data_IF_571837456024
#
_entry.id   IF_571837456024
#
_cell.length_a   1.000
_cell.length_b   1.000
_cell.length_c   1.000
_cell.angle_alpha   90.00
_cell.angle_beta   90.00
_cell.angle_gamma   90.00
#
_symmetry.space_group_name_H-M   'P 1'
#
loop_
_entity.id
_entity.type
_entity.pdbx_description
1 polymer ?
#
# COMPACT_ATOMS: atom_id res chain seq x y z
N UNK A 1 -0.75 -51.13 -11.09
CA UNK A 1 -0.38 -50.86 -12.28
C UNK A 1 -1.65 -50.19 -12.62
N UNK A 2 -2.77 -51.02 -13.38
CA UNK A 2 -3.61 -50.81 -14.06
C UNK A 2 -4.59 -49.79 -13.35
N UNK A 3 -5.06 -50.14 -12.06
CA UNK A 3 -5.40 -49.06 -10.95
C UNK A 3 -5.04 -48.25 -10.74
N UNK A 4 -3.64 -47.59 -10.69
CA UNK A 4 -3.07 -46.48 -10.64
C UNK A 4 -2.96 -45.07 -11.78
N UNK A 5 -3.12 -46.34 -12.94
CA UNK A 5 -3.60 -44.92 -14.21
C UNK A 5 -4.75 -45.10 -14.05
N UNK A 6 -5.82 -45.66 -13.95
CA UNK A 6 -7.33 -45.21 -13.67
C UNK A 6 -7.67 -44.32 -12.94
N UNK A 7 -7.02 -44.46 -11.42
CA UNK A 7 -7.21 -43.42 -10.87
C UNK A 7 -6.52 -41.74 -11.42
N UNK A 8 -5.08 -42.06 -11.87
CA UNK A 8 -4.29 -40.55 -12.33
C UNK A 8 -5.81 -40.03 -13.30
N UNK A 9 -5.74 -40.80 -14.74
CA UNK A 9 -6.98 -40.45 -15.32
C UNK A 9 -8.23 -39.65 -15.17
N UNK A 10 -8.66 -40.46 -13.71
CA UNK A 10 -9.72 -39.77 -13.16
C UNK A 10 -9.67 -38.25 -12.96
N UNK A 11 -8.21 -38.47 -11.85
CA UNK A 11 -7.55 -36.93 -11.22
C UNK A 11 -7.53 -36.18 -12.07
N UNK A 12 -7.15 -36.34 -13.40
CA UNK A 12 -7.01 -35.16 -14.40
C UNK A 12 -8.13 -34.41 -15.17
N UNK A 13 -9.33 -35.32 -15.07
CA UNK A 13 -10.51 -35.17 -15.71
C UNK A 13 -11.07 -34.06 -14.95
N UNK A 14 -10.96 -34.50 -13.76
CA UNK A 14 -11.26 -32.91 -12.76
C UNK A 14 -10.82 -32.14 -11.90
N UNK A 15 -9.23 -32.00 -12.99
CA UNK A 15 -8.41 -30.82 -12.35
C UNK A 15 -8.95 -29.66 -12.60
N UNK A 16 -9.48 -29.27 -13.61
CA UNK A 16 -9.88 -28.11 -14.58
C UNK A 16 -11.10 -27.43 -14.06
N UNK A 17 -12.30 -28.62 -13.56
CA UNK A 17 -13.26 -27.71 -12.97
C UNK A 17 -12.74 -27.78 -11.67
N UNK A 18 -12.51 -28.18 -11.06
CA UNK A 18 -12.33 -28.29 -9.56
C UNK A 18 -11.48 -26.76 -9.30
N UNK A 19 -10.44 -26.27 -10.04
CA UNK A 19 -9.33 -25.65 -10.36
C UNK A 19 -10.54 -24.18 -10.67
N UNK A 20 -11.66 -23.77 -11.30
CA UNK A 20 -11.88 -23.28 -11.58
C UNK A 20 -13.47 -22.33 -10.42
N UNK A 21 -13.93 -23.32 -10.08
CA UNK A 21 -14.74 -23.54 -8.31
C UNK A 21 -13.70 -23.09 -7.31
N UNK A 22 -12.58 -23.32 -7.29
CA UNK A 22 -12.19 -22.76 -6.23
C UNK A 22 -11.46 -21.26 -6.38
N UNK A 23 -11.17 -20.77 -7.71
CA UNK A 23 -11.04 -19.84 -7.77
C UNK A 23 -12.23 -18.55 -7.79
N UNK A 24 -13.85 -19.23 -8.16
CA UNK A 24 -14.77 -18.56 -7.87
C UNK A 24 -15.14 -18.39 -5.97
N UNK A 25 -14.75 -19.73 -5.58
CA UNK A 25 -14.92 -19.46 -3.98
C UNK A 25 -13.93 -18.32 -3.43
N UNK A 26 -12.80 -18.39 -3.84
CA UNK A 26 -11.92 -17.35 -3.75
C UNK A 26 -12.43 -15.66 -3.75
N UNK A 27 -12.92 -15.42 -4.73
CA UNK A 27 -13.63 -14.35 -4.96
C UNK A 27 -14.52 -13.93 -4.08
N UNK A 28 -15.66 -15.32 -4.18
CA UNK A 28 -16.79 -15.00 -3.17
C UNK A 28 -16.00 -14.54 -1.58
N UNK A 29 -15.27 -15.05 -1.14
CA UNK A 29 -14.75 -15.13 0.14
C UNK A 29 -13.99 -13.43 0.33
N UNK A 30 -13.13 -13.40 -0.86
CA UNK A 30 -12.50 -11.97 -0.70
C UNK A 30 -13.90 -10.96 -0.70
N UNK A 31 -14.62 -10.94 -1.16
CA UNK A 31 -15.95 -10.08 -1.49
C UNK A 31 -16.82 -10.21 -0.07
N UNK A 32 -17.22 -11.56 0.54
CA UNK A 32 -17.61 -11.21 1.75
C UNK A 32 -16.60 -10.32 2.78
N UNK A 33 -15.42 -10.97 2.74
CA UNK A 33 -14.26 -10.13 3.98
C UNK A 33 -14.44 -8.65 3.86
N UNK A 34 -14.46 -8.16 2.33
CA UNK A 34 -14.51 -6.72 2.09
C UNK A 34 -15.78 -6.04 3.00
N UNK A 35 -17.30 -6.56 2.59
CA UNK A 35 -18.10 -6.89 3.34
C UNK A 35 -18.34 -6.42 4.70
N UNK A 36 -17.15 -7.34 5.32
CA UNK A 36 -17.52 -7.76 6.72
C UNK A 36 -16.67 -6.33 7.45
N UNK A 37 -15.49 -6.04 6.69
CA UNK A 37 -14.73 -4.67 6.88
C UNK A 37 -15.56 -4.18 7.09
N UNK A 38 -16.32 -3.42 5.83
CA UNK A 38 -17.01 -2.48 5.46
C UNK A 38 -17.61 -2.09 6.56
N UNK A 39 -18.81 -3.38 7.24
CA UNK A 39 -19.30 -3.23 8.66
C UNK A 39 -18.58 -2.75 9.85
N UNK A 40 -17.51 -2.99 9.70
CA UNK A 40 -17.03 -2.83 11.25
C UNK A 40 -16.42 -1.33 10.71
N UNK A 41 -16.01 -0.80 9.97
CA UNK A 41 -15.75 0.57 9.67
C UNK A 41 -16.57 1.75 9.31
N UNK A 42 -17.98 1.12 8.87
CA UNK A 42 -18.76 2.03 8.89
C UNK A 42 -19.76 1.88 10.08
N UNK A 43 -19.84 1.04 10.87
CA UNK A 43 -21.12 0.52 12.13
C UNK A 43 -21.56 2.16 12.41
N UNK A 44 -21.28 2.74 12.70
CA UNK A 44 -21.74 3.90 13.26
C UNK A 44 -22.69 4.16 12.76
N UNK A 45 -22.37 4.92 11.19
CA UNK A 45 -23.46 5.39 10.08
C UNK A 45 -24.51 4.51 9.74
N UNK A 46 -23.96 2.99 9.86
CA UNK A 46 -25.13 2.02 9.45
C UNK A 46 -25.40 1.82 10.30
N UNK A 47 -25.60 2.30 12.01
CA UNK A 47 -26.98 2.50 12.95
C UNK A 47 -27.67 4.06 12.59
N UNK A 48 -26.76 4.71 12.68
CA UNK A 48 -27.34 6.16 12.26
C UNK A 48 -28.55 5.75 11.02
N UNK A 49 -28.32 5.68 10.38
CA UNK A 49 -29.12 5.55 9.04
C UNK A 49 -30.20 4.34 9.12
N UNK A 50 -30.11 3.84 9.96
CA UNK A 50 -30.54 2.84 10.18
C UNK A 50 -30.79 1.57 8.91
N UNK A 51 -29.52 1.29 8.21
CA UNK A 51 -29.07 0.79 7.43
C UNK A 51 -29.17 -0.76 7.15
N UNK A 52 -29.00 -1.37 8.35
CA UNK A 52 -28.60 -2.63 8.98
C UNK A 52 -29.40 -3.69 8.10
N UNK A 53 -30.69 -3.46 7.50
CA UNK A 53 -31.42 -4.64 6.23
C UNK A 53 -30.87 -4.77 5.28
N UNK A 54 -30.03 -2.93 4.94
CA UNK A 54 -29.33 -3.30 3.28
C UNK A 54 -28.59 -4.16 3.78
N UNK A 55 -27.65 -3.93 4.19
CA UNK A 55 -26.29 -5.24 4.85
C UNK A 55 -26.60 -6.10 5.23
N UNK A 56 -27.65 -6.66 6.05
CA UNK A 56 -27.83 -8.20 6.13
C UNK A 56 -28.61 -8.60 5.19
N UNK A 57 -28.87 -8.01 3.62
CA UNK A 57 -29.39 -8.25 2.42
C UNK A 57 -28.52 -9.19 1.90
N UNK A 58 -27.38 -8.13 2.13
CA UNK A 58 -26.23 -7.65 1.15
C UNK A 58 -25.02 -8.99 1.27
N UNK A 59 -24.99 -9.39 2.95
CA UNK A 59 -24.33 -10.69 3.53
C UNK A 59 -24.97 -11.73 3.31
N UNK A 60 -26.10 -11.91 3.35
CA UNK A 60 -27.13 -12.93 2.35
C UNK A 60 -26.86 -13.42 1.49
N UNK A 61 -27.04 -12.47 0.48
CA UNK A 61 -26.36 -12.35 -1.36
C UNK A 61 -25.40 -13.42 -1.03
N UNK A 62 -24.41 -12.49 -0.16
CA UNK A 62 -22.99 -13.30 -0.23
C UNK A 62 -22.74 -14.73 0.14
N UNK A 63 -23.55 -15.07 1.60
CA UNK A 63 -23.62 -16.08 1.89
C UNK A 63 -24.57 -17.33 0.97
N UNK A 64 -25.65 -16.97 0.12
CA UNK A 64 -26.26 -17.31 -0.32
C UNK A 64 -25.06 -17.66 -1.83
N UNK A 65 -24.32 -17.44 -2.86
CA UNK A 65 -23.68 -17.29 -3.29
C UNK A 65 -22.25 -18.68 -2.94
N UNK A 66 -21.86 -18.46 -2.06
CA UNK A 66 -20.67 -19.02 -0.98
C UNK A 66 -21.41 -20.33 -1.12
N UNK A 67 -22.82 -20.77 -0.15
CA UNK A 67 -23.40 -22.06 -0.55
C UNK A 67 -23.73 -22.52 -1.69
N UNK A 68 -23.76 -21.52 -2.84
CA UNK A 68 -24.65 -22.42 -4.38
C UNK A 68 -22.78 -22.73 -4.81
N UNK A 69 -22.01 -21.91 -4.67
CA UNK A 69 -20.36 -22.44 -5.26
C UNK A 69 -20.52 -23.80 -4.29
N UNK A 70 -20.33 -23.48 -2.95
CA UNK A 70 -19.50 -24.71 -2.25
C UNK A 70 -20.57 -25.95 -2.42
N UNK A 71 -21.99 -26.09 -2.59
CA UNK A 71 -22.78 -27.38 -3.23
C UNK A 71 -22.05 -27.64 -4.45
N UNK A 72 -21.48 -26.98 -4.97
CA UNK A 72 -21.11 -27.68 -6.46
C UNK A 72 -19.71 -28.05 -6.37
N UNK A 73 -18.83 -27.54 -5.40
CA UNK A 73 -17.34 -28.40 -5.06
C UNK A 73 -17.74 -29.44 -4.17
N UNK A 74 -18.33 -29.57 -3.32
CA UNK A 74 -18.68 -30.36 -2.52
C UNK A 74 -19.10 -31.77 -2.99
N UNK A 75 -20.55 -31.36 -4.19
CA UNK A 75 -20.80 -32.70 -4.74
C UNK A 75 -19.57 -33.01 -6.10
N UNK A 76 -18.65 -32.50 -6.39
CA UNK A 76 -17.63 -33.02 -7.28
C UNK A 76 -16.41 -33.70 -6.61
N UNK A 77 -16.17 -32.61 -5.69
CA UNK A 77 -14.94 -33.61 -4.10
C UNK A 77 -15.80 -34.57 -3.95
N UNK A 78 -16.87 -35.09 -3.68
CA UNK A 78 -17.57 -36.28 -3.24
C UNK A 78 -17.84 -37.21 -4.57
N UNK A 79 -18.10 -36.71 -5.79
CA UNK A 79 -17.93 -37.40 -6.53
C UNK A 79 -16.49 -38.33 -6.88
N UNK A 80 -16.04 -37.35 -6.77
CA UNK A 80 -14.45 -38.03 -6.94
C UNK A 80 -13.49 -38.87 -5.83
N UNK A 81 -14.32 -38.43 -4.95
CA UNK A 81 -13.96 -39.47 -3.84
C UNK A 81 -14.38 -40.68 -3.71
N UNK A 82 -15.30 -40.63 -4.12
CA UNK A 82 -16.09 -42.20 -4.41
C UNK A 82 -15.96 -42.99 -5.52
N UNK A 83 -15.72 -41.94 -6.86
CA UNK A 83 -15.05 -42.78 -7.60
C UNK A 83 -13.53 -43.42 -7.78
N UNK A 84 -13.18 -42.48 -6.79
CA UNK A 84 -11.61 -43.39 -6.07
C UNK A 84 -11.92 -43.98 -5.37
N UNK A 85 -12.52 -44.45 -4.26
CA UNK A 85 -12.93 -45.37 -3.46
C UNK A 85 -13.54 -46.55 -4.05
N UNK A 86 -14.47 -46.71 -4.74
CA UNK A 86 -14.60 -47.76 -5.69
C UNK A 86 -13.75 -48.02 -6.53
N UNK A 87 -12.78 -47.20 -7.36
CA UNK A 87 -11.65 -47.48 -7.86
C UNK A 87 -10.67 -48.88 -7.04
N UNK A 88 -10.39 -48.05 -5.70
CA UNK A 88 -9.62 -48.81 -4.69
C UNK A 88 -10.46 -50.03 -4.38
N UNK A 89 -11.39 -50.37 -3.92
CA UNK A 89 -12.64 -51.21 -3.83
C UNK A 89 -12.13 -52.30 -4.96
N UNK A 90 -12.46 -51.99 -6.40
CA UNK A 90 -12.01 -53.31 -7.21
C UNK A 90 -11.07 -53.49 -7.28
N UNK A 91 -9.56 -52.59 -6.84
CA UNK A 91 -8.08 -53.26 -7.26
C UNK A 91 -7.96 -54.26 -6.33
N UNK A 92 -8.67 -53.67 -4.67
CA UNK A 92 -8.15 -55.12 -3.83
C UNK A 92 -9.35 -56.32 -3.93
N UNK A 93 -10.48 -56.25 -4.28
CA UNK A 93 -11.55 -57.29 -4.39
C UNK A 93 -10.36 -57.96 -5.84
N UNK A 94 -9.76 -57.64 -6.87
CA UNK A 94 -9.05 -57.91 -8.00
C UNK A 94 -8.00 -58.28 -7.48
N UNK A 95 -7.23 -58.41 -6.87
CA UNK A 95 -6.10 -58.74 -5.94
C UNK A 95 -6.20 -60.09 -5.18
N UNK A 96 -7.28 -60.00 -4.67
CA UNK A 96 -7.55 -61.14 -3.46
C UNK A 96 -7.99 -62.38 -4.45
N UNK A 97 -9.00 -61.64 -5.69
CA UNK A 97 -9.46 -62.72 -6.39
C UNK A 97 -7.82 -63.47 -6.92
N UNK A 98 -7.00 -62.83 -7.37
CA UNK A 98 -5.67 -63.17 -8.00
C UNK A 98 -5.26 -64.21 -7.05
N UNK A 99 -5.01 -63.39 -5.93
CA UNK A 99 -4.33 -64.09 -4.91
C UNK A 99 -4.76 -65.79 -4.11
N UNK A 100 -6.24 -65.51 -4.61
CA UNK A 100 -7.24 -67.03 -4.61
C UNK A 100 -6.78 -67.81 -5.60
N UNK A 101 -7.05 -67.45 -6.57
CA UNK A 101 -6.97 -67.93 -7.87
C UNK A 101 -5.29 -68.84 -8.28
N UNK A 102 -4.21 -68.07 -7.64
CA UNK A 102 -2.76 -68.68 -7.63
C UNK A 102 -2.71 -69.56 -6.61
N UNK A 103 -3.04 -69.57 -5.23
CA UNK A 103 -3.50 -70.53 -4.85
C UNK A 103 -4.33 -71.85 -4.67
N UNK A 104 -5.39 -71.54 -5.44
CA UNK A 104 -6.23 -72.91 -5.88
C UNK A 104 -5.44 -73.74 -6.95
N UNK A 105 -4.39 -72.71 -8.01
CA UNK A 105 -3.40 -73.45 -9.03
C UNK A 105 -2.30 -74.22 -8.08
N UNK A 106 -2.11 -74.05 -6.94
CA UNK A 106 -0.94 -74.53 -6.09
C UNK A 106 0.22 -73.84 -6.84
N UNK A 107 0.32 -72.37 -6.71
CA UNK A 107 1.39 -71.78 -7.33
C UNK A 107 2.30 -70.99 -6.14
N UNK A 108 1.02 -70.71 -5.24
CA UNK A 108 0.95 -69.54 -4.31
C UNK A 108 0.62 -70.26 -2.68
N UNK A 109 1.56 -70.64 -1.50
CA UNK A 109 0.73 -71.01 -0.25
C UNK A 109 -0.12 -69.89 0.56
N UNK A 110 -0.67 -70.59 1.08
CA UNK A 110 -2.29 -69.69 1.73
C UNK A 110 -1.39 -68.61 2.44
N UNK A 111 -0.40 -69.12 3.87
CA UNK A 111 0.39 -67.89 4.39
C UNK A 111 1.12 -66.81 3.44
N UNK A 112 1.67 -67.19 2.05
CA UNK A 112 2.23 -66.18 1.17
C UNK A 112 1.05 -65.44 0.84
N UNK A 113 -0.02 -65.63 0.21
CA UNK A 113 -0.99 -64.74 0.01
C UNK A 113 -1.86 -64.16 1.41
N UNK A 114 -1.83 -64.25 2.32
CA UNK A 114 -2.15 -63.49 3.30
C UNK A 114 -0.84 -62.59 4.14
N UNK A 115 0.14 -62.80 3.73
CA UNK A 115 1.24 -61.71 4.29
C UNK A 115 1.21 -60.75 2.94
N UNK A 116 0.79 -61.20 1.47
CA UNK A 116 1.09 -60.16 0.52
C UNK A 116 -0.10 -59.59 0.43
N UNK A 117 -1.21 -59.73 1.50
CA UNK A 117 -2.46 -58.81 1.24
C UNK A 117 -2.10 -56.76 1.77
N UNK A 118 -1.81 -57.28 3.38
CA UNK A 118 -1.29 -56.38 3.43
C UNK A 118 -0.45 -55.22 2.96
N UNK A 119 0.12 -55.52 2.61
CA UNK A 119 1.61 -55.06 1.89
C UNK A 119 1.17 -54.95 0.40
N UNK A 120 0.47 -54.91 -0.30
CA UNK A 120 -0.35 -54.82 -1.25
C UNK A 120 -1.45 -53.55 -0.89
N UNK A 121 -1.87 -53.68 0.20
CA UNK A 121 -2.33 -52.64 0.46
C UNK A 121 -1.68 -51.53 0.61
N UNK A 122 -0.56 -51.71 1.56
CA UNK A 122 0.02 -49.99 1.81
C UNK A 122 0.78 -49.68 0.70
N UNK A 123 0.94 -50.29 -0.41
CA UNK A 123 1.58 -49.97 -1.22
C UNK A 123 0.55 -49.39 -2.69
N UNK A 124 -0.70 -49.80 -2.34
CA UNK A 124 -1.73 -49.13 -2.87
C UNK A 124 -1.89 -47.74 -2.25
N UNK A 125 -2.36 -47.71 -1.05
CA UNK A 125 -2.55 -46.62 -0.23
C UNK A 125 -1.28 -45.40 -0.36
N UNK A 126 -0.19 -45.79 -0.44
CA UNK A 126 1.02 -44.88 -0.26
C UNK A 126 1.13 -44.23 -2.17
N UNK A 127 0.85 -44.83 -2.96
CA UNK A 127 0.61 -44.33 -4.38
C UNK A 127 -0.83 -43.74 -4.36
N UNK A 128 -1.59 -43.66 -3.53
CA UNK A 128 -2.43 -42.68 -3.47
C UNK A 128 -2.56 -41.43 -2.60
N UNK A 129 -1.56 -41.62 -1.35
CA UNK A 129 -0.82 -40.73 -0.62
C UNK A 129 -0.06 -39.55 -1.28
N UNK A 130 0.66 -39.84 -2.03
CA UNK A 130 1.40 -39.24 -3.46
C UNK A 130 0.45 -38.52 -4.39
N UNK A 131 -0.51 -38.91 -4.45
CA UNK A 131 -1.50 -38.45 -5.30
C UNK A 131 -1.86 -37.16 -4.71
N UNK A 132 -2.59 -37.28 -3.89
CA UNK A 132 -2.91 -35.77 -2.45
C UNK A 132 -1.59 -35.14 -2.22
N UNK A 133 -0.47 -35.58 -1.97
CA UNK A 133 0.61 -34.57 -2.25
C UNK A 133 0.97 -33.66 -3.08
N UNK A 134 0.66 -33.98 -4.68
CA UNK A 134 0.84 -33.78 -6.05
C UNK A 134 -0.17 -32.43 -6.21
N UNK A 135 -1.57 -32.86 -5.61
CA UNK A 135 -2.93 -31.87 -5.79
C UNK A 135 -2.31 -30.85 -4.68
N UNK A 136 -2.03 -31.08 -3.51
CA UNK A 136 -1.95 -29.99 -2.56
C UNK A 136 -0.66 -29.14 -2.77
N UNK A 137 0.44 -29.67 -3.35
CA UNK A 137 1.65 -28.91 -3.87
C UNK A 137 1.39 -28.15 -5.17
N UNK A 138 -0.12 -28.33 -6.09
CA UNK A 138 -0.39 -27.18 -6.95
C UNK A 138 -1.06 -25.88 -6.07
N UNK A 139 -1.39 -25.83 -5.20
CA UNK A 139 -2.11 -24.66 -4.06
C UNK A 139 -0.82 -23.88 -3.89
N UNK A 140 0.54 -24.73 -3.14
CA UNK A 140 1.41 -24.24 -3.23
C UNK A 140 1.99 -23.50 -4.37
N UNK A 141 1.92 -24.20 -5.07
CA UNK A 141 2.22 -22.84 -6.66
C UNK A 141 1.94 -22.08 -7.04
N UNK A 142 0.63 -22.00 -6.77
CA UNK A 142 0.10 -20.63 -7.02
C UNK A 142 -0.18 -19.61 -6.36
N UNK A 143 0.15 -19.94 -5.02
CA UNK A 143 0.92 -19.03 -3.53
C UNK A 143 2.60 -18.45 -3.72
N UNK A 144 3.21 -19.33 -4.51
CA UNK A 144 4.64 -19.25 -4.67
C UNK A 144 4.16 -18.49 -5.90
N UNK A 145 3.41 -18.62 -7.00
CA UNK A 145 3.90 -17.18 -8.33
C UNK A 145 3.15 -16.59 -8.21
N UNK A 146 2.22 -15.94 -6.76
CA UNK A 146 1.98 -14.64 -6.63
C UNK A 146 3.23 -13.81 -5.73
N UNK A 147 3.68 -14.88 -4.87
CA UNK A 147 4.92 -13.96 -4.41
C UNK A 147 6.22 -13.98 -4.99
N UNK A 148 6.41 -14.73 -6.32
CA UNK A 148 7.44 -14.67 -7.67
C UNK A 148 6.93 -13.54 -8.50
N UNK A 149 5.71 -13.67 -8.50
CA UNK A 149 5.26 -12.44 -9.51
C UNK A 149 6.07 -10.84 -8.87
N UNK A 150 5.31 -10.60 -7.18
CA UNK A 150 5.56 -9.74 -7.11
C UNK A 150 7.64 -9.20 -6.40
N UNK A 151 8.18 -10.59 -6.56
CA UNK A 151 9.95 -9.97 -6.04
C UNK A 151 10.25 -10.36 -7.62
N UNK A 152 10.15 -10.30 -8.76
CA UNK A 152 9.83 -10.08 -10.08
C UNK A 152 9.59 -9.03 -10.70
N UNK A 153 8.55 -8.27 -9.94
CA UNK A 153 8.26 -6.84 -10.01
C UNK A 153 9.81 -5.82 -10.37
N UNK A 154 9.60 -5.20 -11.84
CA UNK A 154 10.87 -4.44 -11.90
C UNK A 154 11.28 -3.43 -10.80
N UNK A 155 12.30 -3.75 -10.37
CA UNK A 155 12.90 -2.41 -9.49
C UNK A 155 12.80 -1.33 -10.11
N UNK A 156 12.20 -0.41 -9.29
CA UNK A 156 12.24 1.35 -9.54
C UNK A 156 13.65 1.49 -10.58
N UNK A 157 13.28 2.24 -11.65
CA UNK A 157 14.75 2.68 -12.20
C UNK A 157 15.72 3.54 -11.57
N UNK A 158 16.42 3.65 -11.36
CA UNK A 158 17.78 4.15 -10.80
C UNK A 158 18.71 4.70 -11.62
N UNK A 159 19.06 5.84 -11.84
CA UNK A 159 20.77 6.20 -12.41
C UNK A 159 21.79 6.16 -11.17
N UNK A 160 22.73 6.52 -11.82
CA UNK A 160 24.26 6.20 -11.26
C UNK A 160 24.78 7.10 -10.32
N UNK A 161 23.82 8.48 -10.33
CA UNK A 161 24.13 9.58 -9.55
C UNK A 161 24.30 9.23 -7.90
N UNK A 162 25.32 9.04 -7.43
CA UNK A 162 24.86 9.05 -5.42
C UNK A 162 25.14 9.84 -5.51
N UNK A 163 26.01 11.46 -5.59
CA UNK A 163 26.46 12.97 -4.45
C UNK A 163 25.57 13.68 -5.54
N UNK A 164 25.04 14.87 -5.28
CA UNK A 164 24.31 15.83 -5.71
C UNK A 164 25.20 17.08 -5.53
N UNK A 165 24.59 17.71 -6.79
CA UNK A 165 25.79 18.89 -7.33
C UNK A 165 25.14 20.18 -6.95
N UNK A 166 25.34 20.58 -5.59
CA UNK A 166 25.05 21.95 -4.38
C UNK A 166 25.11 23.25 -4.97
N UNK A 167 25.87 23.47 -6.24
CA UNK A 167 26.20 24.81 -7.18
C UNK A 167 25.38 24.89 -7.83
N UNK A 168 23.97 23.89 -8.44
CA UNK A 168 23.15 24.57 -9.31
C UNK A 168 22.40 25.87 -8.90
N UNK A 169 21.89 27.02 -10.01
CA UNK A 169 21.65 28.00 -9.49
C UNK A 169 19.62 27.59 -9.13
N UNK A 170 19.56 26.35 -9.80
CA UNK A 170 17.77 25.93 -9.00
C UNK A 170 18.36 24.73 -8.50
N UNK A 171 17.53 24.68 -7.18
CA UNK A 171 17.42 23.14 -6.32
C UNK A 171 16.26 22.42 -7.03
N UNK A 172 15.19 22.77 -7.20
CA UNK A 172 13.92 22.07 -7.96
C UNK A 172 13.76 23.07 -9.65
N UNK A 173 13.62 22.17 -9.88
CA UNK A 173 12.74 22.47 -11.45
C UNK A 173 12.23 21.63 -12.16
N UNK A 174 11.26 22.38 -12.95
CA UNK A 174 10.11 21.13 -13.74
C UNK A 174 9.95 22.32 -14.67
N UNK A 175 10.12 21.56 -16.32
CA UNK A 175 10.51 22.37 -17.42
C UNK A 175 9.44 21.72 -18.23
N UNK A 176 7.68 21.93 -18.70
CA UNK A 176 7.13 21.51 -19.34
C UNK A 176 6.83 20.25 -19.03
N UNK A 177 6.42 19.70 -17.75
CA UNK A 177 6.17 18.61 -17.50
C UNK A 177 4.39 18.38 -17.09
N UNK A 178 4.37 17.21 -17.73
CA UNK A 178 2.92 16.72 -17.83
C UNK A 178 2.88 15.36 -17.30
N UNK A 179 1.84 14.61 -16.46
CA UNK A 179 1.63 13.83 -15.50
C UNK A 179 0.43 13.12 -15.64
N UNK A 180 0.52 11.92 -15.73
CA UNK A 180 -0.90 11.21 -15.24
C UNK A 180 -1.27 10.12 -14.73
N UNK A 181 -2.35 10.44 -13.74
CA UNK A 181 -1.90 9.03 -12.90
C UNK A 181 -2.21 7.80 -14.12
N UNK A 182 -1.39 6.32 -13.97
CA UNK A 182 -2.25 4.96 -14.13
C UNK A 182 -4.05 5.12 -14.51
N UNK A 183 -4.93 4.74 -15.03
CA UNK A 183 -6.23 4.59 -15.31
C UNK A 183 -6.91 6.12 -15.35
N UNK A 184 -6.20 7.15 -15.02
CA UNK A 184 -6.78 9.10 -15.02
C UNK A 184 -7.47 8.70 -16.63
N UNK A 185 -8.04 9.46 -17.41
CA UNK A 185 -8.15 10.03 -18.52
C UNK A 185 -7.72 11.34 -18.92
N UNK A 186 -7.64 12.12 -17.47
CA UNK A 186 -7.18 13.49 -17.68
C UNK A 186 -5.67 14.10 -16.83
N UNK A 187 -4.67 14.35 -17.29
CA UNK A 187 -3.73 15.06 -16.73
C UNK A 187 -3.87 15.54 -15.59
N UNK A 188 -2.72 14.91 -14.64
CA UNK A 188 -3.06 15.93 -13.02
C UNK A 188 -2.26 16.91 -13.33
N UNK A 189 -1.18 16.73 -13.98
CA UNK A 189 -0.28 18.29 -14.52
C UNK A 189 -0.08 18.53 -15.97
N UNK A 190 -0.16 19.19 -16.39
CA UNK A 190 -0.56 20.08 -17.87
C UNK A 190 1.10 21.03 -18.16
N UNK A 191 1.73 21.00 -18.60
CA UNK A 191 2.52 21.57 -18.63
C UNK A 191 3.32 22.62 -17.84
N UNK A 192 3.60 22.02 -17.12
CA UNK A 192 4.11 22.70 -15.73
C UNK A 192 5.54 23.08 -16.04
N UNK A 193 5.79 24.79 -15.80
CA UNK A 193 7.14 24.85 -15.81
C UNK A 193 7.45 25.89 -14.55
N UNK A 194 8.33 25.15 -13.36
CA UNK A 194 8.46 25.70 -12.09
C UNK A 194 10.10 25.98 -12.03
N UNK A 195 10.66 26.99 -11.61
CA UNK A 195 12.02 27.52 -10.96
C UNK A 195 12.29 27.52 -9.55
N UNK A 196 13.08 26.73 -8.49
CA UNK A 196 12.91 27.42 -7.12
C UNK A 196 14.29 27.29 -6.74
N UNK A 197 14.62 28.93 -6.36
CA UNK A 197 16.36 28.59 -5.85
C UNK A 197 16.68 28.22 -4.78
N UNK A 198 17.82 28.22 -4.18
CA UNK A 198 18.64 27.61 -3.16
C UNK A 198 17.43 28.63 -1.77
N UNK A 199 17.25 27.46 -0.55
CA UNK A 199 16.85 28.88 0.25
C UNK A 199 15.39 29.53 0.13
N UNK A 200 14.89 29.33 -0.91
CA UNK A 200 13.51 29.88 -1.11
C UNK A 200 12.35 29.12 -0.55
N UNK A 201 11.66 29.84 0.27
CA UNK A 201 10.84 29.73 0.76
C UNK A 201 9.05 29.76 0.36
N UNK A 202 8.62 28.86 -0.32
CA UNK A 202 7.52 28.66 -1.55
C UNK A 202 6.35 28.45 -1.08
N UNK A 203 5.43 28.70 -1.15
CA UNK A 203 3.89 28.19 -0.29
C UNK A 203 3.30 28.03 -2.46
N UNK A 204 2.49 26.58 -1.93
CA UNK A 204 1.82 26.31 -3.24
C UNK A 204 0.58 26.43 -2.62
N UNK A 205 -0.44 27.16 -3.59
CA UNK A 205 -1.63 27.37 -2.95
C UNK A 205 -2.52 26.82 -4.42
N UNK A 206 -3.86 26.65 -3.82
CA UNK A 206 -5.29 26.08 -4.85
C UNK A 206 -5.91 25.08 -4.47
N UNK A 207 -7.47 24.81 -5.42
CA UNK A 207 -8.38 23.96 -5.17
C UNK A 207 -7.66 22.36 -5.09
N UNK A 208 -8.54 21.73 -4.28
CA UNK A 208 -8.52 20.12 -4.07
C UNK A 208 -8.43 19.50 -5.88
N UNK A 209 -7.57 18.68 -5.83
CA UNK A 209 -6.98 18.50 -7.34
C UNK A 209 -6.38 19.37 -8.15
N UNK A 210 -6.03 20.55 -8.29
CA UNK A 210 -5.09 21.16 -8.82
C UNK A 210 -3.80 20.98 -8.65
N UNK A 211 -3.37 19.63 -8.64
CA UNK A 211 -1.75 19.00 -9.02
C UNK A 211 -1.13 18.97 -8.04
N UNK A 212 -0.92 19.77 -6.80
CA UNK A 212 -0.51 20.44 -5.66
C UNK A 212 0.48 19.19 -5.29
N UNK A 213 -0.11 18.15 -4.70
CA UNK A 213 0.63 17.16 -4.38
C UNK A 213 1.24 16.01 -4.92
N UNK A 214 0.57 16.00 -6.41
CA UNK A 214 1.31 15.60 -7.56
C UNK A 214 2.72 15.99 -8.28
N UNK A 215 3.02 17.13 -7.63
CA UNK A 215 3.96 17.89 -8.24
C UNK A 215 5.23 17.58 -7.11
N UNK A 216 4.98 17.22 -5.91
CA UNK A 216 5.90 17.06 -4.81
C UNK A 216 6.35 15.28 -5.14
N UNK A 217 5.16 14.55 -5.33
CA UNK A 217 5.40 13.11 -6.02
C UNK A 217 6.37 13.06 -7.07
N UNK A 218 6.31 13.73 -8.03
CA UNK A 218 7.37 13.84 -9.11
C UNK A 218 9.06 14.49 -8.82
N UNK A 219 9.09 15.52 -7.65
CA UNK A 219 10.20 15.81 -7.40
C UNK A 219 11.05 14.57 -6.59
N UNK A 220 10.12 14.12 -5.90
CA UNK A 220 10.33 12.65 -5.05
C UNK A 220 10.95 11.23 -5.97
N UNK A 221 10.42 11.67 -7.36
CA UNK A 221 10.65 10.35 -8.13
C UNK A 221 9.73 8.89 -7.70
N UNK A 222 8.75 9.12 -7.21
CA UNK A 222 7.69 7.93 -6.87
C UNK A 222 6.79 7.67 -8.18
N UNK A 223 6.76 8.45 -9.19
CA UNK A 223 6.23 8.42 -10.47
C UNK A 223 6.97 8.85 -11.65
N UNK A 224 7.37 8.19 -12.67
CA UNK A 224 7.89 8.67 -13.73
C UNK A 224 6.76 10.10 -14.71
N UNK A 225 7.47 10.96 -15.29
CA UNK A 225 6.49 12.06 -16.13
C UNK A 225 6.73 11.72 -16.94
N UNK A 226 5.34 11.70 -17.73
CA UNK A 226 4.50 11.64 -19.10
C UNK A 226 5.98 12.68 -20.17
N UNK A 227 5.98 13.63 -19.99
CA UNK A 227 6.46 14.66 -20.90
C UNK A 227 7.73 15.40 -19.97
N UNK A 228 8.42 16.58 -20.47
CA UNK A 228 9.26 17.33 -20.30
C UNK A 228 10.44 17.00 -19.31
N UNK A 229 11.05 17.50 -18.17
CA UNK A 229 11.97 17.29 -17.39
C UNK A 229 11.97 17.70 -15.86
N UNK A 230 12.32 16.55 -14.69
CA UNK A 230 12.29 16.92 -13.26
C UNK A 230 13.70 17.13 -13.33
N UNK A 231 13.87 18.08 -12.44
CA UNK A 231 16.00 18.23 -12.33
C UNK A 231 15.89 18.50 -10.60
N UNK A 232 16.58 17.91 -9.92
CA UNK A 232 16.94 18.09 -8.78
C UNK A 232 18.48 18.54 -8.62
N UNK A 233 18.75 19.64 -7.96
CA UNK A 233 20.39 20.03 -8.13
C UNK A 233 21.20 20.33 -9.27
N UNK A 234 20.57 20.64 -10.34
CA UNK A 234 20.84 20.89 -12.25
C UNK A 234 21.04 19.55 -12.36
N UNK A 235 20.81 17.76 -12.02
CA UNK A 235 20.49 17.01 -12.93
C UNK A 235 18.95 16.44 -12.85
N UNK A 236 18.66 15.80 -13.50
CA UNK A 236 17.41 14.92 -14.28
C UNK A 236 16.95 13.91 -12.98
N UNK A 237 15.88 13.80 -12.51
CA UNK A 237 15.46 13.16 -11.08
C UNK A 237 15.97 11.81 -11.43
N UNK A 238 15.64 11.16 -12.68
CA UNK A 238 16.21 10.00 -13.23
C UNK A 238 17.58 9.43 -13.50
N UNK A 239 18.50 10.28 -13.41
CA UNK A 239 19.87 10.00 -13.12
C UNK A 239 20.46 9.89 -11.98
N UNK A 240 19.88 10.01 -10.86
CA UNK A 240 20.09 9.87 -9.20
C UNK A 240 19.88 8.24 -8.74
N UNK A 241 20.70 7.82 -8.02
CA UNK A 241 20.28 6.54 -7.35
C UNK A 241 19.06 7.08 -6.24
N UNK A 242 17.86 5.92 -6.23
CA UNK A 242 16.66 6.52 -5.26
C UNK A 242 17.14 7.45 -3.82
N UNK A 243 18.46 6.63 -3.61
CA UNK A 243 18.87 6.68 -2.38
C UNK A 243 19.47 8.66 -2.14
N UNK A 244 20.11 8.65 -3.13
CA UNK A 244 21.11 10.09 -3.07
C UNK A 244 19.80 11.12 -3.73
N UNK A 245 18.62 11.30 -4.55
CA UNK A 245 17.78 11.99 -4.40
C UNK A 245 16.90 12.20 -3.58
N UNK A 246 16.05 11.23 -2.84
CA UNK A 246 15.47 11.01 -1.86
C UNK A 246 16.15 11.56 -0.28
N UNK A 247 17.82 10.95 -0.26
CA UNK A 247 18.54 12.12 0.91
C UNK A 247 18.13 13.26 0.88
N UNK A 248 17.99 13.93 -0.64
CA UNK A 248 18.29 15.23 -0.14
C UNK A 248 17.02 15.86 0.27
N UNK A 249 15.86 15.54 0.41
CA UNK A 249 14.37 15.60 1.00
C UNK A 249 14.20 15.55 2.19
N UNK A 250 13.23 16.51 3.10
CA UNK A 250 12.63 16.21 4.20
C UNK A 250 11.07 15.89 3.78
N UNK A 251 10.20 15.02 3.73
CA UNK A 251 9.15 15.23 3.10
C UNK A 251 8.10 14.54 4.15
N UNK A 252 7.06 15.42 3.81
CA UNK A 252 5.76 15.43 5.09
C UNK A 252 4.84 15.22 3.71
N UNK A 253 4.03 14.33 4.12
CA UNK A 253 3.04 14.07 3.39
C UNK A 253 1.22 14.07 4.19
N UNK A 254 0.15 14.64 3.36
CA UNK A 254 -0.46 15.02 3.65
C UNK A 254 -1.22 14.01 5.26
N UNK A 255 -1.28 13.00 5.25
CA UNK A 255 -1.08 12.06 5.95
C UNK A 255 -0.44 10.58 6.27
N UNK A 256 0.43 11.44 7.44
CA UNK A 256 1.90 10.50 7.87
C UNK A 256 1.49 8.68 7.96
N UNK A 257 1.92 8.23 7.31
CA UNK A 257 1.92 6.93 8.33
C UNK A 257 2.62 6.48 9.11
N UNK A 258 2.40 6.20 10.15
CA UNK A 258 2.85 5.34 11.30
C UNK A 258 2.89 3.53 11.39
N UNK A 259 3.88 3.27 11.53
CA UNK A 259 4.18 1.73 11.70
C UNK A 259 3.60 1.76 12.93
N UNK A 260 3.26 0.35 13.54
CA UNK A 260 3.14 -0.14 14.60
C UNK A 260 4.24 -0.08 15.26
N UNK A 261 3.85 0.02 16.69
CA UNK A 261 5.29 0.05 18.03
C UNK A 261 5.00 1.58 18.44
N UNK A 262 6.11 2.18 19.17
CA UNK A 262 6.32 3.24 19.76
C UNK A 262 6.56 4.67 18.72
N UNK A 263 6.72 6.07 19.85
CA UNK A 263 6.83 7.27 18.45
C UNK A 263 8.30 6.64 18.74
N UNK A 264 9.18 6.06 19.49
CA UNK A 264 10.68 6.21 19.14
C UNK A 264 11.08 5.01 18.17
N UNK A 265 10.46 4.23 18.03
CA UNK A 265 10.18 2.84 17.06
C UNK A 265 9.96 3.60 15.62
N UNK A 266 8.93 4.59 15.72
CA UNK A 266 8.79 5.63 14.07
C UNK A 266 9.84 6.39 13.90
N UNK A 267 10.62 6.83 14.83
CA UNK A 267 11.20 7.93 14.76
C UNK A 267 12.90 7.33 13.97
N UNK A 268 13.16 6.12 14.98
CA UNK A 268 14.41 5.42 14.33
C UNK A 268 14.47 5.15 13.36
N UNK A 269 13.58 4.79 12.44
CA UNK A 269 13.53 4.75 10.87
C UNK A 269 14.09 5.86 10.02
N UNK A 270 14.33 6.99 10.76
CA UNK A 270 14.86 7.97 10.13
C UNK A 270 16.33 8.01 10.10
N UNK A 271 16.66 7.92 11.77
CA UNK A 271 17.70 7.72 12.58
C UNK A 271 17.94 6.36 13.22
N UNK A 272 18.83 5.19 12.99
CA UNK A 272 18.63 4.47 13.63
C UNK A 272 19.33 4.48 15.25
N UNK A 273 20.64 5.25 14.54
CA UNK A 273 21.17 5.69 15.88
C UNK A 273 21.20 7.47 16.45
N UNK A 274 19.58 7.48 16.51
CA UNK A 274 19.37 8.61 17.26
C UNK A 274 19.37 8.73 18.54
N UNK A 275 19.77 9.69 19.31
CA UNK A 275 19.67 9.53 21.09
C UNK A 275 18.55 10.11 21.44
N UNK A 276 17.55 9.83 23.01
CA UNK A 276 16.57 10.32 23.83
C UNK A 276 16.37 11.80 23.26
N UNK A 277 17.77 12.58 23.23
CA UNK A 277 18.09 13.90 23.25
C UNK A 277 17.22 14.48 21.96
N UNK A 278 18.04 14.04 20.56
CA UNK A 278 17.60 13.79 19.51
C UNK A 278 15.81 13.94 19.19
N UNK A 279 15.34 12.97 19.64
CA UNK A 279 14.26 13.03 19.44
C UNK A 279 13.46 13.69 20.34
N UNK A 280 13.83 13.81 20.74
CA UNK A 280 12.80 14.72 22.51
C UNK A 280 12.87 16.07 21.33
N UNK A 281 14.10 16.59 21.17
CA UNK A 281 14.28 18.05 20.00
C UNK A 281 13.44 17.96 19.27
N UNK A 282 13.43 16.95 18.67
CA UNK A 282 12.56 16.93 16.85
C UNK A 282 11.20 17.07 17.48
N UNK A 283 10.72 16.16 18.29
CA UNK A 283 9.13 16.00 18.95
C UNK A 283 8.80 17.41 19.57
N UNK A 284 9.62 17.99 20.26
CA UNK A 284 9.59 19.39 20.91
C UNK A 284 9.64 20.39 19.33
N UNK A 285 10.64 20.49 18.85
CA UNK A 285 10.08 21.66 17.39
C UNK A 285 8.69 21.22 16.56
N UNK A 286 8.60 20.15 16.77
CA UNK A 286 6.79 19.69 15.48
C UNK A 286 5.70 20.04 16.57
N UNK A 287 5.98 20.61 17.80
CA UNK A 287 5.20 20.86 19.06
C UNK A 287 4.57 19.92 19.54
N UNK A 288 5.19 19.08 19.75
CA UNK A 288 4.79 17.70 20.42
C UNK A 288 4.97 17.31 21.61
N UNK A 289 4.34 17.30 23.00
CA UNK A 289 5.82 17.32 24.32
C UNK A 289 4.57 16.35 25.23
N UNK A 290 3.58 16.08 24.60
CA UNK A 290 3.06 14.78 25.19
C UNK A 290 1.88 14.20 23.97
N UNK A 291 1.37 13.10 24.15
CA UNK A 291 -0.24 12.85 24.35
C UNK A 291 -1.06 12.82 24.73
N UNK A 292 -2.04 12.87 24.17
CA UNK A 292 -3.35 12.99 24.88
C UNK A 292 -3.85 11.34 25.21
N UNK A 293 -4.18 11.17 26.66
CA UNK A 293 -4.66 9.78 26.97
C UNK A 293 -3.53 9.10 27.22
N UNK A 294 -2.54 9.09 27.44
CA UNK A 294 -1.29 8.50 27.25
C UNK A 294 -0.39 8.78 28.31
N UNK A 295 -0.34 7.91 29.63
CA UNK A 295 0.47 7.67 30.42
C UNK A 295 2.15 7.64 30.32
N UNK A 296 2.61 7.31 29.39
CA UNK A 296 3.95 6.52 29.14
C UNK A 296 4.17 7.78 28.84
N UNK A 297 5.89 8.14 29.36
CA UNK A 297 6.57 9.00 28.22
C UNK A 297 6.27 9.14 26.88
N UNK A 298 6.67 10.51 25.87
CA UNK A 298 6.38 10.22 24.78
C UNK A 298 6.99 9.74 24.32
N UNK A 299 8.30 9.12 23.94
CA UNK A 299 9.23 8.18 23.36
C UNK A 299 8.23 6.86 23.13
N UNK A 300 8.31 6.36 24.63
CA UNK A 300 7.67 4.50 24.59
C UNK A 300 6.07 5.11 24.51
N UNK A 301 5.41 5.75 24.06
CA UNK A 301 3.90 5.42 23.91
C UNK A 301 3.65 5.05 22.73
N UNK A 302 2.89 4.10 22.75
CA UNK A 302 2.06 3.14 21.51
C UNK A 302 1.46 4.20 20.78
N UNK A 303 1.91 3.78 19.20
CA UNK A 303 1.09 4.47 18.26
C UNK A 303 -0.05 3.47 17.76
N UNK A 304 -0.12 2.10 17.69
CA UNK A 304 -0.68 1.18 17.21
C UNK A 304 -0.41 1.30 15.78
N UNK A 305 -1.27 0.59 14.97
CA UNK A 305 -1.26 0.15 13.43
C UNK A 305 -1.78 1.29 12.53
N UNK A 306 -1.14 1.91 11.44
CA UNK A 306 -1.55 3.47 11.05
C UNK A 306 -2.05 4.92 12.34
N UNK A 307 -0.94 4.57 13.40
CA UNK A 307 -1.71 5.41 14.09
C UNK A 307 -2.47 5.47 14.78
N UNK A 308 -3.57 4.80 14.78
CA UNK A 308 -4.93 4.37 15.44
C UNK A 308 -5.09 4.98 16.63
N UNK A 309 -3.78 4.95 17.72
CA UNK A 309 -3.71 5.60 19.39
C UNK A 309 -3.35 6.54 19.83
N UNK A 310 -3.37 7.34 18.11
CA UNK A 310 -2.90 8.92 18.41
C UNK A 310 -4.16 9.46 17.26
N UNK A 311 -4.27 10.90 18.05
CA UNK A 311 -5.14 12.11 17.14
C UNK A 311 -4.51 12.39 15.86
N UNK A 312 -5.47 12.16 14.15
CA UNK A 312 -4.46 12.96 13.57
C UNK A 312 -3.89 13.54 13.39
N UNK A 313 -3.97 14.92 14.45
CA UNK A 313 -2.65 16.31 14.94
C UNK A 313 -1.40 15.55 15.12
N UNK A 314 -1.65 14.88 16.58
CA UNK A 314 -0.33 14.04 16.95
C UNK A 314 0.42 13.22 15.54
N UNK A 315 -0.81 12.27 15.08
CA UNK A 315 0.40 11.59 13.82
C UNK A 315 1.48 12.76 12.98
N UNK A 316 0.32 13.54 12.75
CA UNK A 316 1.11 14.67 11.73
C UNK A 316 1.77 15.40 12.48
N UNK A 317 2.05 15.73 13.21
CA UNK A 317 3.70 16.12 14.49
C UNK A 317 4.50 14.96 14.80
N UNK A 318 4.32 13.71 14.78
CA UNK A 318 5.15 12.55 14.93
C UNK A 318 5.92 12.46 13.36
N UNK A 319 5.04 12.48 11.96
CA UNK A 319 5.32 12.75 11.15
C UNK A 319 6.20 13.62 10.49
N UNK A 320 6.21 15.27 11.06
CA UNK A 320 7.20 16.22 11.12
C UNK A 320 8.32 16.43 11.72
N UNK A 321 8.12 15.65 13.58
CA UNK A 321 9.37 15.41 14.04
C UNK A 321 10.26 14.42 12.96
N UNK A 322 9.98 13.46 12.23
CA UNK A 322 10.85 12.27 11.42
C UNK A 322 11.55 13.32 10.17
N UNK A 323 10.87 14.77 10.01
CA UNK A 323 11.14 15.88 8.84
C UNK A 323 12.23 16.34 9.41
N UNK A 324 11.94 16.76 10.52
CA UNK A 324 13.03 17.75 11.43
C UNK A 324 14.54 16.46 11.71
N UNK A 325 14.71 15.83 11.94
CA UNK A 325 15.58 14.51 11.97
C UNK A 325 16.42 13.81 11.08
N UNK A 326 15.64 13.87 9.70
CA UNK A 326 16.48 13.88 8.57
C UNK A 326 17.45 15.14 7.93
N UNK A 327 18.61 14.63 8.01
CA UNK A 327 19.57 15.80 7.83
C UNK A 327 19.45 16.35 5.94
N UNK A 328 18.26 17.13 5.84
CA UNK A 328 18.16 17.41 4.19
C UNK A 328 18.07 18.79 4.05
N UNK A 329 18.35 19.84 2.81
CA UNK A 329 18.26 20.86 2.69
C UNK A 329 17.27 21.52 1.90
N UNK A 330 16.29 20.17 1.52
CA UNK A 330 14.65 20.47 0.81
C UNK A 330 13.75 20.03 1.55
N UNK A 331 12.98 21.13 1.82
CA UNK A 331 11.60 21.08 2.98
C UNK A 331 10.42 20.34 2.00
N UNK A 332 9.68 19.22 1.90
CA UNK A 332 8.34 19.22 0.89
C UNK A 332 7.00 19.24 1.98
N UNK A 333 6.55 19.52 2.33
CA UNK A 333 5.43 20.13 3.33
C UNK A 333 3.71 19.50 2.41
N UNK A 334 3.35 18.71 2.22
CA UNK A 334 1.90 18.60 1.82
C UNK A 334 0.59 18.67 3.07
N UNK A 335 0.76 19.86 3.32
CA UNK A 335 -0.31 20.22 4.03
C UNK A 335 -0.44 20.28 5.74
N UNK A 336 0.75 21.29 6.05
CA UNK A 336 1.74 20.67 7.50
C UNK A 336 0.54 20.40 8.26
N UNK A 337 -0.73 21.38 8.33
CA UNK A 337 -1.23 21.70 9.73
C UNK A 337 -2.71 21.70 9.17
N UNK A 338 -3.30 21.00 8.65
CA UNK A 338 -5.15 20.64 8.53
C UNK A 338 -5.09 20.13 10.08
N UNK A 339 -4.62 19.48 10.76
CA UNK A 339 -5.09 18.97 12.41
C UNK A 339 -4.46 19.67 13.30
N UNK A 340 -3.55 21.37 12.91
CA UNK A 340 -3.07 21.88 13.45
C UNK A 340 -4.12 23.04 13.89
N UNK A 341 -4.34 23.99 15.36
CA UNK A 341 -4.49 25.51 15.48
C UNK A 341 -3.54 26.36 14.56
N UNK A 342 -4.27 27.12 13.58
CA UNK A 342 -3.83 28.49 13.26
C UNK A 342 -2.63 28.96 13.60
N UNK A 343 -2.57 29.01 15.15
CA UNK A 343 -1.42 29.72 15.60
C UNK A 343 0.09 29.23 15.46
N UNK A 344 -0.40 27.69 16.16
CA UNK A 344 0.50 26.94 15.97
C UNK A 344 1.30 26.48 14.88
N UNK A 345 0.69 26.44 13.63
CA UNK A 345 0.69 26.86 12.29
C UNK A 345 1.44 27.62 11.96
N UNK A 346 1.30 28.86 12.52
CA UNK A 346 1.92 30.24 11.76
C UNK A 346 3.23 30.32 12.35
N UNK A 347 2.99 29.80 13.78
CA UNK A 347 4.62 29.64 14.39
C UNK A 347 6.01 28.45 14.12
N UNK A 348 5.12 27.09 13.57
CA UNK A 348 6.14 26.18 13.00
C UNK A 348 6.69 26.85 11.45
N UNK A 349 5.34 27.72 10.91
CA UNK A 349 5.86 27.97 9.11
C UNK A 349 7.00 28.81 9.90
N UNK A 350 6.64 30.06 10.32
CA UNK A 350 7.21 30.90 10.69
C UNK A 350 9.07 30.36 11.26
N UNK A 351 9.39 29.44 12.40
CA UNK A 351 10.37 28.33 13.00
C UNK A 351 11.34 28.07 11.37
N UNK A 352 10.49 27.32 10.51
CA UNK A 352 10.92 26.88 9.01
C UNK A 352 11.60 27.77 7.94
N UNK A 353 10.85 28.82 7.79
CA UNK A 353 11.38 30.18 7.13
C UNK A 353 12.49 30.76 7.69
N UNK A 354 12.69 31.09 9.10
CA UNK A 354 13.99 31.39 9.53
C UNK A 354 14.95 31.02 9.91
N UNK A 355 15.04 29.94 9.40
CA UNK A 355 15.80 28.91 8.51
C UNK A 355 16.88 29.15 7.16
N UNK A 356 17.57 30.42 7.06
CA UNK A 356 17.93 30.84 5.86
C UNK A 356 18.56 29.79 4.39
N UNK A 357 19.09 28.49 5.27
CA UNK A 357 20.06 27.61 4.72
C UNK A 357 18.76 26.45 3.64
N UNK A 358 17.79 26.16 4.44
CA UNK A 358 16.48 25.55 4.04
C UNK A 358 16.03 25.84 2.77
N UNK A 359 15.70 25.14 1.59
CA UNK A 359 14.70 25.53 0.46
C UNK A 359 13.00 24.62 1.22
N UNK A 360 12.10 25.63 1.18
CA UNK A 360 10.98 25.17 1.47
C UNK A 360 9.87 25.16 0.95
N UNK A 361 9.26 24.22 0.34
CA UNK A 361 7.79 24.18 -0.18
C UNK A 361 7.21 23.51 0.59
N UNK A 362 6.14 24.42 0.48
CA UNK A 362 4.77 23.46 1.36
C UNK A 362 3.58 23.90 0.52
N UNK A 363 2.56 23.25 0.94
CA UNK A 363 1.49 23.50 0.44
C UNK A 363 0.29 23.64 1.52
N UNK A 364 -0.59 24.83 1.04
CA UNK A 364 -1.15 25.35 2.27
C UNK A 364 -2.81 25.64 1.59
N UNK A 365 -3.61 25.05 2.07
CA UNK A 365 -5.18 25.83 2.20
C UNK A 365 -5.43 26.97 2.83
N UNK A 366 -4.52 27.52 4.01
CA UNK A 366 -5.04 28.48 4.48
C UNK A 366 -3.79 29.47 4.38
N UNK A 367 -4.48 30.49 3.64
CA UNK A 367 -4.03 31.47 2.84
C UNK A 367 -3.03 32.44 4.06
N UNK A 368 -3.52 32.64 5.06
CA UNK A 368 -2.85 33.46 6.08
C UNK A 368 -1.36 32.88 5.85
N UNK A 369 -0.65 31.29 6.16
CA UNK A 369 0.15 30.82 6.22
C UNK A 369 1.43 31.53 5.09
N UNK A 370 0.14 31.55 3.53
CA UNK A 370 0.61 31.72 2.34
C UNK A 370 1.73 33.07 2.73
N UNK A 371 1.18 34.37 3.16
CA UNK A 371 1.50 35.47 2.73
C UNK A 371 3.42 35.25 3.39
N UNK A 372 3.97 34.77 4.51
CA UNK A 372 4.69 34.99 4.88
C UNK A 372 6.24 34.01 3.50
N UNK A 373 5.54 34.02 2.62
CA UNK A 373 6.19 33.05 1.47
C UNK A 373 7.19 33.88 0.80
N UNK A 374 8.37 33.93 0.20
CA UNK A 374 9.30 34.31 -0.71
C UNK A 374 8.27 34.21 -1.98
N UNK A 375 7.56 33.55 -2.31
CA UNK A 375 6.86 33.51 -3.32
C UNK A 375 5.86 32.40 -3.69
N UNK A 376 4.69 32.44 -3.87
CA UNK A 376 3.02 31.69 -3.91
C UNK A 376 2.97 31.18 -5.39
N UNK A 377 2.76 29.79 -5.69
CA UNK A 377 2.32 29.69 -6.67
C UNK A 377 1.26 29.01 -6.71
N UNK A 378 0.35 29.86 -7.52
CA UNK A 378 -1.23 29.12 -7.63
C UNK A 378 -1.25 28.01 -8.85
N UNK A 379 -1.76 26.87 -8.25
CA UNK A 379 -2.40 25.75 -9.24
C UNK A 379 -3.60 26.05 -9.21
N UNK A 380 -3.99 25.51 -10.49
CA UNK A 380 -5.34 25.40 -11.43
C UNK A 380 -5.40 24.03 -12.42
N UNK A 381 -6.40 23.27 -12.53
CA UNK A 381 -5.85 22.04 -13.60
C UNK A 381 -5.38 21.99 -13.66
N UNK A 382 -3.79 21.60 -13.16
CA UNK A 382 -2.77 20.96 -13.53
C UNK A 382 -1.62 21.96 -13.72
N UNK A 383 -2.22 23.39 -13.76
CA UNK A 383 -1.33 24.06 -13.80
C UNK A 383 -0.86 25.32 -13.06
N UNK A 384 0.23 25.91 -13.48
CA UNK A 384 0.30 26.98 -12.74
C UNK A 384 -0.33 28.33 -13.15
N UNK A 385 -1.19 28.74 -12.88
CA UNK A 385 -1.90 30.35 -13.17
C UNK A 385 -1.29 31.58 -13.10
N UNK A 386 -0.78 31.47 -11.49
CA UNK A 386 -0.14 32.67 -11.30
C UNK A 386 0.86 32.55 -9.91
N UNK A 387 1.94 33.21 -10.37
CA UNK A 387 2.92 33.17 -9.45
C UNK A 387 3.36 34.72 -8.88
N UNK A 388 3.73 35.00 -8.13
CA UNK A 388 4.62 36.14 -7.59
C UNK A 388 4.01 36.21 -5.55
N UNK A 389 4.68 37.57 -5.22
CA UNK A 389 4.34 37.62 -3.80
C UNK A 389 2.84 37.84 -3.33
N UNK A 390 2.54 37.68 -1.99
CA UNK A 390 1.24 37.93 -1.24
C UNK A 390 0.46 39.02 -2.04
N UNK A 391 1.37 40.68 -1.40
CA UNK A 391 1.22 41.74 -1.84
C UNK A 391 0.74 42.17 -3.65
N UNK A 392 1.37 41.35 -4.35
CA UNK A 392 1.42 41.48 -5.35
C UNK A 392 0.00 40.80 -5.99
N UNK A 393 -0.15 39.76 -5.59
CA UNK A 393 -1.58 38.63 -5.85
C UNK A 393 -2.50 38.63 -5.35
N UNK A 394 -2.63 40.13 -4.34
CA UNK A 394 -4.00 39.87 -3.82
C UNK A 394 -4.92 41.67 -4.70
N UNK A 395 -4.04 41.72 -5.47
CA UNK A 395 -4.30 43.14 -5.95
C UNK A 395 -4.59 42.81 -7.57
N UNK A 396 -3.87 41.88 -7.81
CA UNK A 396 -4.33 41.28 -9.44
C UNK A 396 -5.61 40.52 -9.27
N UNK A 397 -6.55 40.97 -10.20
CA UNK A 397 -7.60 39.98 -9.92
C UNK A 397 -7.20 38.49 -10.24
N UNK A 398 -7.77 37.40 -10.07
CA UNK A 398 -7.31 35.85 -10.19
C UNK A 398 -7.82 35.24 -9.33
N UNK A 399 -7.06 33.83 -9.40
CA UNK A 399 -7.72 32.77 -8.18
C UNK A 399 -7.22 32.70 -7.01
N UNK A 400 -6.36 33.31 -7.00
CA UNK A 400 -4.97 33.66 -5.71
C UNK A 400 -5.78 35.27 -5.01
N UNK A 401 -6.95 36.07 -5.32
CA UNK A 401 -7.49 36.92 -4.92
C UNK A 401 -8.93 36.64 -4.16
N UNK A 402 -9.15 35.72 -5.29
CA UNK A 402 -10.81 34.90 -5.19
C UNK A 402 -10.45 34.17 -3.47
N UNK A 403 -9.46 33.23 -3.46
CA UNK A 403 -9.79 32.01 -2.55
C UNK A 403 -9.14 33.19 -1.17
N UNK A 404 -8.43 34.66 -1.16
CA UNK A 404 -8.12 35.19 -0.17
C UNK A 404 -9.59 35.61 0.71
N UNK A 405 -10.26 37.02 -0.37
CA UNK A 405 -11.58 37.39 0.15
C UNK A 405 -12.14 36.40 0.41
N UNK A 406 -12.71 34.57 -0.13
CA UNK A 406 -13.67 33.64 0.26
C UNK A 406 -13.23 33.50 2.10
N UNK A 407 -11.63 33.30 1.71
CA UNK A 407 -10.77 33.14 3.49
C UNK A 407 -11.37 33.85 4.65
N UNK A 408 -10.85 35.18 3.84
CA UNK A 408 -10.82 36.35 4.80
C UNK A 408 -12.54 37.12 5.39
N UNK A 409 -13.72 36.02 4.50
CA UNK A 409 -15.13 36.33 5.10
C UNK A 409 -15.61 35.28 6.19
N UNK A 410 -14.51 34.48 6.03
CA UNK A 410 -14.55 33.49 7.19
C UNK A 410 -14.42 33.40 8.33
N UNK A 411 -13.35 34.39 8.27
CA UNK A 411 -12.61 34.94 9.80
C UNK A 411 -13.25 35.94 10.09
#
# INVERSE_FOLDING_TARGET
IIGGIIYFLGAMLFKKPVKKIEKEQQQIIIGATDLESSVFDGFGDIKYYSMEPAFLKAHREWMDRYDQVGKTYIRQSTLQTLLSNFGYSFCYVGLLVVALFLTYKGRLQLADAMYLWPIAMQVCYSLQKIGFILVEMQQYTVASERVQELLCEKEESQGTVSSPDMSAPYVLSAKQVTFTYPGAEDPSLKQVDVQIRPGEKVAIVGLSGSGKSTLFKLFLHLYPQDSGQVIVNGRPVSDYTLEALRGQFSYLPQSPFLFEGTVRDNLLLIDPDASDQTMLSALKGARLTKLEGHTQDLLDAQVGFAGSMVSGGERQRIGLARCFMRPSSIYLMDEMASALDAKVEAELVDDLFHRPDLTVLYITHRLASAIQADRILVMKDGKIVQEGRHQDLVTVPGLYRTLWEQQEKVL
#
